data_IF_235947597195
#
_entry.id   IF_235947597195
#
_cell.length_a   1.000
_cell.length_b   1.000
_cell.length_c   1.000
_cell.angle_alpha   90.00
_cell.angle_beta   90.00
_cell.angle_gamma   90.00
#
_symmetry.space_group_name_H-M   'P 1'
#
loop_
_entity.id
_entity.type
_entity.pdbx_description
1 polymer ?
#
# COMPACT_ATOMS: atom_id res chain seq x y z
N UNK A 1 -30.20 7.95 -19.69
CA UNK A 1 -29.38 7.19 -19.02
C UNK A 1 -29.01 7.76 -17.04
N UNK A 2 -29.22 6.99 -16.24
CA UNK A 2 -28.96 7.20 -15.05
C UNK A 2 -27.65 7.23 -14.75
N UNK A 3 -26.86 7.30 -14.81
CA UNK A 3 -25.29 8.07 -14.29
C UNK A 3 -25.71 7.26 -12.75
N UNK A 4 -24.45 6.05 -12.86
CA UNK A 4 -24.40 5.31 -11.66
C UNK A 4 -23.41 6.13 -10.61
N UNK A 5 -24.04 7.27 -9.52
CA UNK A 5 -22.72 7.68 -8.70
C UNK A 5 -22.76 6.49 -7.95
N UNK A 6 -21.12 6.56 -7.39
CA UNK A 6 -20.81 5.19 -6.39
C UNK A 6 -21.73 5.81 -5.26
N UNK A 7 -22.15 4.82 -4.33
CA UNK A 7 -23.07 4.55 -3.24
C UNK A 7 -22.05 5.41 -2.18
N UNK A 8 -22.48 6.52 -1.60
CA UNK A 8 -22.03 7.28 -0.65
C UNK A 8 -21.07 6.39 0.34
N UNK A 9 -21.21 4.94 0.76
CA UNK A 9 -20.54 4.40 1.45
C UNK A 9 -18.87 4.34 0.76
N UNK A 10 -18.93 4.00 -0.19
CA UNK A 10 -17.59 3.55 -0.57
C UNK A 10 -16.91 5.38 -0.85
N UNK A 11 -17.25 6.47 -1.28
CA UNK A 11 -16.37 7.73 -1.10
C UNK A 11 -16.10 7.74 0.63
N UNK A 12 -17.25 7.39 0.99
CA UNK A 12 -16.69 7.96 3.04
C UNK A 12 -15.49 7.04 3.33
N UNK A 13 -16.07 5.09 2.61
CA UNK A 13 -14.56 4.70 3.08
C UNK A 13 -13.69 4.85 2.43
N UNK A 14 -13.06 5.16 1.09
CA UNK A 14 -12.37 5.97 0.59
C UNK A 14 -11.23 7.19 1.37
N UNK A 15 -12.58 8.27 1.44
CA UNK A 15 -11.98 9.40 2.39
C UNK A 15 -11.21 9.01 3.43
N UNK A 16 -12.06 8.12 4.51
CA UNK A 16 -11.56 7.71 5.94
C UNK A 16 -10.42 7.08 5.69
N UNK A 17 -9.97 6.21 4.87
CA UNK A 17 -8.99 5.45 4.66
C UNK A 17 -7.66 6.28 3.83
N UNK A 18 -7.83 7.93 3.33
CA UNK A 18 -7.07 8.33 2.86
C UNK A 18 -6.54 9.34 4.22
N UNK A 19 -7.52 9.19 4.87
CA UNK A 19 -7.31 10.38 6.29
C UNK A 19 -6.26 9.10 7.02
N UNK A 20 -6.21 7.85 7.55
CA UNK A 20 -5.69 7.04 7.73
C UNK A 20 -4.37 6.86 6.89
N UNK A 21 -3.94 6.66 5.87
CA UNK A 21 -2.66 6.71 4.83
C UNK A 21 -2.10 8.29 4.98
N UNK A 22 -2.57 9.59 5.03
CA UNK A 22 -2.03 10.66 5.65
C UNK A 22 -1.79 10.86 7.41
N UNK A 23 -1.94 9.80 7.73
CA UNK A 23 -1.64 9.96 9.26
C UNK A 23 -2.76 10.94 10.30
N UNK A 24 -3.23 11.84 9.75
CA UNK A 24 -4.67 12.34 9.92
C UNK A 24 -5.54 11.64 11.22
N UNK A 25 -5.52 10.00 11.22
CA UNK A 25 -6.30 9.21 12.26
C UNK A 25 -4.78 8.27 12.22
N UNK A 26 -4.30 7.91 13.75
CA UNK A 26 -3.53 7.64 14.34
C UNK A 26 -3.97 6.09 14.83
N UNK A 27 -3.14 5.17 14.64
CA UNK A 27 -3.58 3.82 15.82
C UNK A 27 -4.14 4.21 17.14
N UNK A 28 -5.39 3.16 17.87
CA UNK A 28 -5.89 3.58 18.93
C UNK A 28 -6.62 4.73 19.00
N UNK A 29 -7.25 5.70 17.90
CA UNK A 29 -7.80 6.60 17.82
C UNK A 29 -9.49 5.70 17.64
N UNK A 30 -10.07 7.11 18.13
CA UNK A 30 -11.71 6.03 17.72
C UNK A 30 -12.51 6.94 16.59
N UNK A 31 -12.84 6.31 15.93
CA UNK A 31 -13.80 6.71 14.81
C UNK A 31 -15.33 7.27 15.34
N UNK A 32 -15.97 8.44 15.80
CA UNK A 32 -17.11 8.63 15.79
C UNK A 32 -17.26 8.37 14.71
N UNK A 33 -19.03 8.09 14.56
CA UNK A 33 -19.69 7.69 13.38
C UNK A 33 -21.01 9.22 13.02
N UNK A 34 -21.14 9.98 14.35
CA UNK A 34 -21.52 10.96 14.30
C UNK A 34 -21.02 12.25 13.72
N UNK A 35 -19.60 12.60 14.37
CA UNK A 35 -19.01 13.49 13.84
C UNK A 35 -18.43 13.49 12.35
N UNK A 36 -18.01 12.43 12.06
CA UNK A 36 -17.97 11.71 10.33
C UNK A 36 -19.51 12.21 9.76
N UNK A 37 -20.11 11.73 10.47
CA UNK A 37 -21.57 11.65 9.39
C UNK A 37 -21.79 13.44 9.25
N UNK A 38 -21.86 14.18 9.85
CA UNK A 38 -21.93 15.98 10.36
C UNK A 38 -20.82 16.11 9.47
N UNK A 39 -18.96 16.23 9.58
CA UNK A 39 -18.42 16.23 8.82
C UNK A 39 -18.31 15.92 7.24
N UNK A 40 -19.16 15.02 6.95
CA UNK A 40 -19.16 14.73 5.22
C UNK A 40 -20.57 15.27 4.72
N UNK A 41 -21.29 15.72 5.77
CA UNK A 41 -22.67 15.88 4.98
C UNK A 41 -23.78 14.86 4.81
N UNK A 42 -23.45 13.84 5.26
CA UNK A 42 -24.06 12.30 5.03
C UNK A 42 -25.08 12.19 5.96
N UNK A 43 -25.66 11.00 5.77
CA UNK A 43 -26.44 10.24 6.95
C UNK A 43 -25.49 9.40 7.44
N UNK A 44 -25.81 9.04 8.84
CA UNK A 44 -24.78 8.08 9.56
C UNK A 44 -24.73 6.46 8.95
N UNK A 45 -25.65 6.49 8.23
CA UNK A 45 -25.65 4.68 7.31
C UNK A 45 -24.48 5.00 6.34
N UNK A 46 -24.45 5.18 5.53
CA UNK A 46 -23.06 5.07 4.93
C UNK A 46 -22.00 5.49 5.38
N UNK A 47 -21.81 6.47 6.72
CA UNK A 47 -20.28 5.86 7.44
C UNK A 47 -20.74 4.70 8.37
N UNK A 48 -21.43 4.22 8.89
CA UNK A 48 -21.29 2.47 9.53
C UNK A 48 -21.17 1.70 8.63
N UNK A 49 -21.91 2.02 7.36
CA UNK A 49 -21.49 0.72 6.55
C UNK A 49 -19.97 1.08 5.69
N UNK A 50 -19.00 2.25 5.36
CA UNK A 50 -17.84 2.11 5.43
C UNK A 50 -16.96 1.81 6.71
N UNK A 51 -17.12 2.00 7.90
CA UNK A 51 -16.70 1.41 8.83
C UNK A 51 -16.61 -0.26 9.11
N UNK A 52 -17.72 -0.51 8.74
CA UNK A 52 -17.66 -2.29 8.50
C UNK A 52 -17.05 -2.62 7.14
N UNK A 53 -16.58 -1.60 6.42
CA UNK A 53 -15.86 -2.26 5.39
C UNK A 53 -14.52 -1.98 5.67
N UNK A 54 -13.98 -0.84 6.64
CA UNK A 54 -13.04 -0.46 7.03
C UNK A 54 -12.68 -1.67 7.97
N UNK A 55 -13.25 -1.98 8.97
CA UNK A 55 -12.79 -3.40 10.04
C UNK A 55 -12.71 -4.77 8.65
N UNK A 56 -13.59 -5.42 8.22
CA UNK A 56 -13.41 -6.32 7.15
C UNK A 56 -12.16 -6.34 6.32
N UNK A 57 -11.74 -4.94 5.88
CA UNK A 57 -10.45 -4.95 5.08
C UNK A 57 -9.20 -4.67 6.48
N UNK A 58 -9.27 -4.71 7.63
CA UNK A 58 -8.28 -4.84 8.18
C UNK A 58 -7.98 -3.51 9.16
N UNK A 59 -8.36 -2.29 8.63
CA UNK A 59 -8.10 -0.86 9.23
C UNK A 59 -8.49 -0.61 10.57
N UNK A 60 -9.45 -0.95 10.80
CA UNK A 60 -10.24 -0.54 12.10
C UNK A 60 -10.81 -1.63 12.37
N UNK A 61 -11.05 -1.62 14.20
CA UNK A 61 -11.35 -3.00 15.31
C UNK A 61 -11.98 -2.53 15.55
N UNK A 62 -13.95 -3.13 15.97
CA UNK A 62 -15.01 -2.69 16.63
C UNK A 62 -14.50 -3.52 18.41
N UNK A 63 -14.44 -2.27 18.92
CA UNK A 63 -14.10 -2.63 20.97
C UNK A 63 -15.37 -2.56 21.35
N UNK A 64 -15.71 -3.15 22.40
CA UNK A 64 -16.41 -3.21 23.30
C UNK A 64 -16.69 -1.52 24.17
N UNK A 65 -17.87 -0.80 24.08
CA UNK A 65 -17.75 0.23 24.71
C UNK A 65 -17.06 1.31 24.08
N UNK A 66 -16.04 1.13 22.88
CA UNK A 66 -15.33 2.10 22.49
C UNK A 66 -16.01 2.40 20.74
N UNK A 67 -16.29 1.22 20.63
CA UNK A 67 -16.90 1.69 18.90
C UNK A 67 -15.68 1.14 18.26
N UNK A 68 -15.57 1.89 16.75
CA UNK A 68 -15.04 1.52 15.54
C UNK A 68 -13.57 2.12 16.34
N UNK A 69 -12.72 1.34 15.96
CA UNK A 69 -11.04 1.93 16.72
C UNK A 69 -9.89 1.88 15.70
N UNK A 70 -9.01 2.81 15.14
CA UNK A 70 -8.06 2.86 14.02
C UNK A 70 -7.17 1.52 14.59
N UNK A 71 -7.19 0.26 13.99
CA UNK A 71 -6.09 -0.80 14.18
C UNK A 71 -4.58 -0.70 14.41
N UNK A 72 -4.08 -1.02 15.77
CA UNK A 72 -2.51 -0.59 15.74
C UNK A 72 -1.93 -2.49 15.19
N UNK A 73 -0.89 -1.95 14.86
CA UNK A 73 -0.24 -3.16 13.84
C UNK A 73 1.27 -3.69 14.67
N UNK A 74 0.68 -4.87 15.66
CA UNK A 74 2.09 -5.19 16.46
C UNK A 74 3.04 -6.30 14.86
N UNK A 75 4.42 -6.27 15.64
CA UNK A 75 5.54 -6.48 14.84
C UNK A 75 5.15 -8.38 14.30
N UNK A 76 4.29 -9.11 15.03
CA UNK A 76 4.23 -10.47 15.00
C UNK A 76 3.07 -10.15 13.29
N UNK A 77 2.12 -9.20 13.57
CA UNK A 77 1.06 -9.14 12.82
C UNK A 77 2.12 -8.45 11.27
N UNK A 78 2.57 -7.61 11.61
CA UNK A 78 3.86 -7.06 10.42
C UNK A 78 4.13 -8.33 9.73
N UNK A 79 4.97 -8.93 10.01
CA UNK A 79 5.95 -10.57 9.78
C UNK A 79 5.18 -10.95 9.07
N UNK A 80 3.53 -11.38 9.39
CA UNK A 80 2.32 -12.07 8.86
C UNK A 80 2.32 -11.60 7.52
N UNK A 81 1.72 -10.37 7.20
CA UNK A 81 1.56 -9.52 6.16
C UNK A 81 2.18 -9.37 5.69
N UNK A 82 3.81 -9.19 5.58
CA UNK A 82 5.09 -9.39 4.82
C UNK A 82 5.44 -10.32 4.10
N UNK A 83 4.90 -11.78 4.50
CA UNK A 83 4.86 -13.46 4.34
C UNK A 83 3.78 -13.37 2.99
N UNK A 84 2.79 -13.11 3.04
CA UNK A 84 1.77 -13.19 2.30
C UNK A 84 1.58 -11.76 1.23
N UNK A 85 2.51 -10.92 1.21
CA UNK A 85 2.58 -9.85 0.72
C UNK A 85 3.89 -10.18 -0.62
N UNK A 86 4.96 -10.98 0.27
CA UNK A 86 5.94 -11.60 -0.91
C UNK A 86 5.17 -12.35 -1.41
N UNK A 87 4.70 -13.24 -1.20
CA UNK A 87 3.94 -14.60 -2.53
C UNK A 87 3.49 -13.99 -3.07
N UNK A 88 2.27 -12.66 -3.11
CA UNK A 88 1.24 -12.12 -3.64
C UNK A 88 2.37 -11.35 -5.42
N UNK A 89 3.54 -10.62 -4.71
CA UNK A 89 4.31 -9.47 -5.04
C UNK A 89 5.03 -10.43 -6.10
N UNK A 90 5.46 -12.00 -6.33
CA UNK A 90 5.91 -12.55 -6.60
C UNK A 90 5.65 -13.15 -7.94
N UNK A 91 4.08 -13.76 -7.93
CA UNK A 91 3.05 -13.64 -8.95
C UNK A 91 2.45 -12.28 -9.69
N UNK A 92 2.22 -11.18 -8.92
CA UNK A 92 2.51 -10.24 -9.98
C UNK A 92 3.35 -9.73 -11.23
N UNK A 93 4.52 -9.77 -10.06
CA UNK A 93 5.74 -9.80 -11.27
C UNK A 93 5.98 -10.49 -12.18
N UNK A 94 5.65 -11.88 -12.15
CA UNK A 94 5.56 -12.65 -12.91
C UNK A 94 4.74 -12.08 -14.01
N UNK A 95 3.51 -12.32 -13.69
CA UNK A 95 2.49 -12.05 -14.85
C UNK A 95 2.70 -10.52 -15.46
N UNK A 96 3.06 -9.86 -14.67
CA UNK A 96 3.63 -8.44 -15.12
C UNK A 96 4.83 -8.33 -16.37
N UNK A 97 6.13 -9.22 -16.18
CA UNK A 97 6.85 -9.47 -17.04
C UNK A 97 6.18 -10.04 -18.72
N UNK A 98 5.06 -10.45 -18.57
CA UNK A 98 4.52 -11.12 -19.91
C UNK A 98 3.67 -10.90 -20.51
N UNK A 99 2.97 -9.78 -19.83
CA UNK A 99 1.72 -8.51 -20.19
C UNK A 99 2.15 -6.98 -20.71
N UNK A 100 3.87 -6.68 -19.90
CA UNK A 100 4.60 -5.29 -19.92
C UNK A 100 4.05 -5.32 -21.34
N UNK A 101 4.04 -3.79 -22.08
CA UNK A 101 4.25 -3.63 -23.00
C UNK A 101 4.96 -2.27 -23.28
N UNK A 102 5.67 -1.70 -24.09
CA UNK A 102 6.52 -0.19 -24.38
C UNK A 102 5.97 0.96 -23.73
N UNK A 103 4.78 0.96 -23.80
CA UNK A 103 4.00 1.99 -23.15
C UNK A 103 3.53 2.07 -21.75
N UNK A 104 2.91 1.00 -21.30
CA UNK A 104 2.89 0.11 -19.66
C UNK A 104 4.35 0.29 -19.18
N UNK A 105 5.43 -0.14 -19.98
CA UNK A 105 6.83 -0.04 -19.47
C UNK A 105 7.09 1.79 -19.05
N UNK A 106 6.92 2.39 -19.81
CA UNK A 106 7.46 3.85 -19.54
C UNK A 106 6.62 4.24 -19.02
N UNK A 107 5.48 4.28 -18.35
CA UNK A 107 5.17 4.82 -17.15
C UNK A 107 5.22 4.18 -15.87
N UNK A 108 5.82 2.88 -15.37
CA UNK A 108 6.90 2.19 -14.47
C UNK A 108 8.28 3.61 -14.63
N UNK A 109 8.55 3.45 -15.59
CA UNK A 109 9.75 3.89 -15.50
C UNK A 109 9.82 5.23 -15.01
N UNK A 110 8.69 5.85 -15.20
CA UNK A 110 8.75 7.66 -14.75
C UNK A 110 8.28 7.65 -13.74
N UNK A 111 7.46 6.70 -12.58
CA UNK A 111 7.32 6.81 -11.72
C UNK A 111 9.04 5.99 -10.64
N UNK A 112 9.33 5.53 -11.25
CA UNK A 112 11.02 5.14 -10.86
C UNK A 112 11.93 6.21 -10.72
N UNK A 113 12.16 6.99 -12.00
CA UNK A 113 12.69 8.42 -12.51
C UNK A 113 12.05 9.66 -11.02
N UNK A 114 10.97 9.31 -10.81
CA UNK A 114 10.37 10.32 -9.59
C UNK A 114 10.97 9.64 -8.36
N UNK A 115 10.97 8.67 -8.18
CA UNK A 115 11.34 7.61 -6.92
C UNK A 115 13.05 8.18 -6.69
N UNK A 116 14.12 7.75 -7.65
CA UNK A 116 15.78 7.62 -7.97
C UNK A 116 15.47 9.87 -7.34
N UNK A 117 14.61 10.54 -8.20
CA UNK A 117 14.81 12.16 -8.04
C UNK A 117 14.01 12.94 -6.19
N UNK A 118 13.36 11.84 -5.96
CA UNK A 118 13.28 11.94 -4.12
C UNK A 118 14.36 11.12 -3.49
N UNK A 119 15.38 10.44 -3.69
CA UNK A 119 15.64 10.22 -2.76
C UNK A 119 16.60 10.74 -1.52
N UNK A 120 16.77 11.84 -1.99
CA UNK A 120 17.26 13.04 -1.19
C UNK A 120 16.56 13.80 -0.83
N UNK A 121 15.43 14.00 -0.98
CA UNK A 121 14.01 14.78 -0.31
C UNK A 121 14.38 14.58 1.60
N UNK A 122 14.10 15.71 2.03
CA UNK A 122 13.94 15.55 3.39
C UNK A 122 12.54 15.29 3.78
N UNK A 123 11.80 15.20 2.70
CA UNK A 123 10.58 14.66 2.91
C UNK A 123 10.44 12.47 2.55
N UNK A 124 10.14 12.40 4.03
CA UNK A 124 10.39 10.46 3.56
C UNK A 124 8.96 10.14 2.61
N UNK A 125 8.10 10.58 3.00
CA UNK A 125 6.32 10.50 2.46
C UNK A 125 6.46 10.67 1.34
N UNK A 126 7.36 11.65 0.11
CA UNK A 126 7.34 11.80 -1.09
C UNK A 126 8.13 10.39 -1.36
N UNK A 127 9.41 9.85 -0.76
CA UNK A 127 9.50 8.26 -1.38
C UNK A 127 9.27 6.98 -1.12
N UNK A 128 8.14 7.03 0.18
CA UNK A 128 7.58 6.17 0.16
C UNK A 128 5.99 6.09 -0.44
N UNK A 129 5.47 7.18 -1.20
CA UNK A 129 4.24 7.28 -2.13
C UNK A 129 4.84 6.67 -3.07
N UNK A 130 5.82 7.32 -4.04
CA UNK A 130 6.57 6.56 -5.08
C UNK A 130 6.92 5.20 -4.82
N UNK A 131 7.31 4.97 -3.97
CA UNK A 131 7.91 3.37 -3.71
C UNK A 131 6.06 2.52 -3.83
N UNK A 132 4.87 2.70 -3.37
CA UNK A 132 4.17 2.29 -3.18
C UNK A 132 3.00 2.22 -4.40
N UNK A 133 3.55 3.39 -5.36
CA UNK A 133 3.24 3.73 -6.47
C UNK A 133 3.90 2.51 -7.50
N UNK A 134 5.16 2.46 -7.55
CA UNK A 134 6.05 2.00 -8.22
C UNK A 134 5.98 0.36 -8.29
N UNK A 135 5.11 -0.31 -7.14
CA UNK A 135 4.62 -1.30 -7.08
C UNK A 135 3.32 -1.64 -7.35
N UNK A 136 2.35 -0.88 -7.00
CA UNK A 136 0.88 -0.61 -7.59
C UNK A 136 1.07 -0.88 -9.11
N UNK A 137 1.76 -0.28 -9.95
CA UNK A 137 1.89 -0.53 -11.50
C UNK A 137 2.39 -2.02 -11.62
N UNK A 138 3.33 -2.49 -11.14
CA UNK A 138 3.09 -3.55 -11.60
C UNK A 138 1.90 -4.89 -11.36
N UNK A 139 1.30 -4.17 -10.04
CA UNK A 139 -0.02 -5.18 -9.73
C UNK A 139 -1.13 -4.97 -11.03
N UNK A 140 -0.88 -3.79 -11.41
CA UNK A 140 -1.96 -3.23 -13.07
C UNK A 140 -1.87 -3.79 -14.42
N UNK A 141 -0.56 -4.44 -14.28
CA UNK A 141 0.12 -5.55 -15.12
C UNK A 141 -0.04 -7.05 -15.23
N UNK A 142 -0.69 -7.17 -13.63
CA UNK A 142 -0.91 -9.00 -13.78
C UNK A 142 -2.07 -8.97 -14.14
N UNK A 143 -2.89 -7.79 -14.55
CA UNK A 143 -4.46 -8.27 -14.99
C UNK A 143 -5.44 -9.47 -14.32
N UNK A 144 -5.04 -9.24 -12.78
CA UNK A 144 -5.72 -10.09 -11.86
C UNK A 144 -6.59 -9.07 -10.77
N UNK A 145 -7.56 -8.54 -11.05
CA UNK A 145 -8.26 -7.72 -10.55
C UNK A 145 -8.39 -8.58 -8.72
N UNK A 146 -8.56 -9.28 -8.36
CA UNK A 146 -8.25 -10.02 -7.25
C UNK A 146 -7.27 -10.19 -6.75
N UNK A 147 -5.91 -10.15 -6.92
CA UNK A 147 -4.79 -9.48 -6.96
C UNK A 147 -4.17 -8.45 -6.46
N UNK A 148 -4.64 -7.76 -7.76
CA UNK A 148 -4.45 -6.19 -7.29
C UNK A 148 -5.46 -5.65 -6.42
N UNK A 149 -6.21 -5.83 -5.60
CA UNK A 149 -6.96 -5.44 -4.91
C UNK A 149 -6.40 -6.04 -3.29
N UNK A 150 -6.31 -7.23 -3.61
CA UNK A 150 -5.25 -7.80 -2.06
C UNK A 150 -4.18 -7.17 -1.74
N UNK A 151 -3.30 -7.15 -2.88
CA UNK A 151 -1.85 -6.46 -2.98
C UNK A 151 -2.01 -4.46 -2.42
N UNK A 152 -2.82 -3.90 -3.19
CA UNK A 152 -3.60 -2.82 -2.84
C UNK A 152 -3.64 -2.53 -1.23
N UNK A 153 -4.24 -2.98 -0.77
CA UNK A 153 -4.47 -3.46 0.41
C UNK A 153 -3.14 -3.57 1.43
N UNK A 154 -3.23 -4.51 1.07
CA UNK A 154 -1.33 -4.87 2.00
C UNK A 154 -0.53 -3.84 1.79
N UNK A 155 -0.63 -2.81 0.70
CA UNK A 155 0.45 -2.12 0.42
C UNK A 155 0.10 -0.74 1.48
N UNK A 156 -0.93 -0.26 1.80
CA UNK A 156 -1.20 0.56 2.46
C UNK A 156 -0.86 0.61 3.89
N UNK A 157 -1.55 -0.94 4.14
CA UNK A 157 -1.19 -1.32 5.53
C UNK A 157 0.40 -1.10 6.15
N UNK A 158 0.70 -1.54 4.91
CA UNK A 158 2.60 -1.27 5.04
C UNK A 158 2.93 -0.13 5.12
N UNK A 159 2.60 0.65 4.17
CA UNK A 159 3.12 2.15 4.07
C UNK A 159 2.61 3.05 5.64
N UNK A 160 1.23 2.92 5.64
CA UNK A 160 1.35 3.21 6.98
C UNK A 160 1.96 2.84 8.66
N UNK A 161 2.01 1.59 8.73
CA UNK A 161 2.91 1.06 9.67
C UNK A 161 4.45 1.39 9.47
N UNK A 162 5.17 1.21 8.28
CA UNK A 162 6.69 1.03 8.03
C UNK A 162 6.92 1.75 7.17
N UNK A 163 6.36 3.09 6.91
CA UNK A 163 7.50 4.12 6.59
C UNK A 163 8.56 4.56 7.03
N UNK A 164 8.25 4.52 8.10
CA UNK A 164 9.53 4.69 9.09
C UNK A 164 10.84 4.39 9.06
N UNK A 165 10.89 2.72 9.12
CA UNK A 165 11.73 1.75 8.92
C UNK A 165 11.86 1.36 7.30
N UNK A 166 11.49 2.49 6.27
CA UNK A 166 11.76 2.20 5.09
C UNK A 166 12.26 3.49 4.48
N UNK A 167 12.72 4.64 5.56
CA UNK A 167 12.54 5.89 4.93
C UNK A 167 14.70 6.40 5.31
N UNK A 168 15.42 5.46 5.89
CA UNK A 168 16.79 5.90 5.94
C UNK A 168 17.55 5.82 4.68
N UNK A 169 18.60 6.95 4.84
CA UNK A 169 19.08 6.92 3.24
C UNK A 169 19.91 5.79 2.87
N UNK A 170 20.01 5.11 4.21
CA UNK A 170 21.41 3.54 3.26
C UNK A 170 19.63 2.82 2.40
N UNK A 171 18.56 2.72 2.87
CA UNK A 171 17.45 2.44 2.66
C UNK A 171 17.37 2.82 1.17
N UNK A 172 16.90 3.54 1.01
CA UNK A 172 16.45 4.14 -0.31
C UNK A 172 17.32 4.05 -1.36
N UNK A 173 18.94 3.85 -1.21
CA UNK A 173 19.92 4.18 -1.76
C UNK A 173 19.77 2.39 -2.11
N UNK A 174 19.43 1.41 -1.54
CA UNK A 174 19.50 -0.17 -1.75
C UNK A 174 17.91 -0.32 -2.55
N UNK A 175 16.94 0.47 -2.22
CA UNK A 175 15.33 0.33 -2.71
C UNK A 175 15.85 0.87 -3.90
N UNK A 176 16.53 1.63 -4.58
CA UNK A 176 16.21 2.10 -6.09
C UNK A 176 17.24 1.42 -6.91
N UNK A 177 18.22 0.59 -6.52
CA UNK A 177 19.33 -0.42 -6.88
C UNK A 177 18.38 -1.33 -7.09
N UNK A 178 17.50 -2.09 -6.34
CA UNK A 178 16.51 -3.07 -6.71
C UNK A 178 15.43 -3.00 -7.13
N UNK A 179 15.05 -2.06 -7.57
CA UNK A 179 13.78 -1.66 -8.51
C UNK A 179 14.21 -1.47 -9.77
N UNK A 180 15.88 -1.01 -10.03
CA UNK A 180 16.37 -0.88 -11.16
C UNK A 180 16.34 -2.56 -11.91
N UNK A 181 16.48 -3.02 -10.52
CA UNK A 181 16.84 -4.31 -10.95
C UNK A 181 15.72 -5.27 -11.87
N UNK A 182 14.54 -4.65 -10.94
CA UNK A 182 13.33 -5.16 -11.38
C UNK A 182 13.06 -4.71 -12.94
N UNK A 183 13.32 -3.52 -12.95
CA UNK A 183 12.52 -3.03 -14.54
C UNK A 183 13.63 -3.81 -15.18
N UNK A 184 15.10 -3.61 -14.84
CA UNK A 184 15.24 -4.16 -16.54
C UNK A 184 15.03 -5.53 -16.21
N UNK A 185 14.54 -6.42 -15.60
CA UNK A 185 13.92 -7.64 -15.95
C UNK A 185 12.35 -7.74 -16.97
N UNK A 186 11.71 -6.43 -16.27
CA UNK A 186 10.37 -6.38 -17.13
C UNK A 186 10.72 -5.92 -18.65
N UNK A 187 11.81 -4.76 -18.79
CA UNK A 187 12.02 -4.61 -20.29
C UNK A 187 12.47 -5.57 -21.15
N UNK A 188 12.99 -6.30 -19.85
CA UNK A 188 13.63 -8.15 -21.13
C UNK A 188 12.66 -8.64 -21.20
N UNK A 189 11.55 -8.46 -20.65
CA UNK A 189 10.00 -9.44 -20.41
C UNK A 189 10.59 -10.57 -20.12
N UNK A 190 11.40 -11.01 -18.81
CA UNK A 190 12.37 -11.75 -18.55
C UNK A 190 11.72 -12.22 -17.01
N UNK A 191 10.51 -13.00 -16.83
CA UNK A 191 9.72 -13.78 -16.22
C UNK A 191 10.25 -14.32 -14.72
N UNK A 192 11.26 -14.61 -14.90
CA UNK A 192 12.24 -15.13 -14.24
C UNK A 192 13.20 -14.73 -13.60
N UNK A 193 13.36 -13.53 -14.31
CA UNK A 193 14.88 -12.36 -13.83
C UNK A 193 14.00 -11.88 -12.98
N UNK A 194 12.53 -11.27 -12.85
CA UNK A 194 11.74 -10.30 -12.47
C UNK A 194 11.09 -10.99 -10.87
N UNK A 195 10.74 -12.27 -11.21
CA UNK A 195 10.34 -13.05 -9.78
C UNK A 195 11.82 -12.75 -8.78
N UNK A 196 13.15 -13.14 -9.55
CA UNK A 196 14.12 -13.47 -9.07
C UNK A 196 14.37 -11.84 -8.10
N UNK A 197 14.59 -10.81 -8.76
CA UNK A 197 15.03 -9.62 -8.63
C UNK A 197 13.52 -8.85 -7.21
N UNK A 198 12.25 -9.24 -7.72
CA UNK A 198 11.64 -8.94 -6.74
C UNK A 198 11.77 -9.70 -5.36
N UNK A 199 12.02 -10.65 -5.51
CA UNK A 199 12.14 -11.96 -3.95
C UNK A 199 13.29 -10.89 -3.54
N UNK A 200 14.04 -10.97 -4.12
CA UNK A 200 15.60 -10.08 -2.85
C UNK A 200 15.04 -8.85 -2.60
N UNK A 201 14.43 -7.83 -2.99
CA UNK A 201 13.68 -6.92 -3.23
C UNK A 201 12.79 -7.20 -1.98
N UNK A 202 11.67 -8.05 -1.40
CA UNK A 202 11.25 -8.46 -0.55
C UNK A 202 11.66 -8.66 0.84
N UNK A 203 12.94 -9.75 0.34
CA UNK A 203 13.06 -10.48 1.47
C UNK A 203 14.50 -9.34 2.48
N UNK A 204 14.99 -8.11 1.27
CA UNK A 204 15.38 -7.05 2.23
C UNK A 204 14.53 -5.73 3.15
N UNK A 205 13.24 -5.56 2.26
CA UNK A 205 12.29 -4.82 3.16
C UNK A 205 11.69 -5.40 4.04
N UNK A 206 11.69 -7.27 3.82
CA UNK A 206 11.21 -7.69 5.46
C UNK A 206 11.93 -7.49 6.95
N UNK A 207 13.36 -7.84 6.06
CA UNK A 207 14.37 -7.47 7.11
C UNK A 207 14.66 -6.20 7.46
N UNK A 208 14.24 -4.93 7.04
CA UNK A 208 14.28 -3.71 7.61
C UNK A 208 13.17 -3.63 8.21
N UNK A 209 11.79 -3.88 7.65
CA UNK A 209 10.38 -3.81 8.42
C UNK A 209 10.80 -4.33 10.06
N UNK A 210 11.32 -5.40 10.25
CA UNK A 210 11.63 -6.08 11.14
C UNK A 210 12.53 -5.58 12.18
N UNK A 211 13.71 -5.20 11.80
CA UNK A 211 14.87 -4.38 12.34
C UNK A 211 14.42 -2.70 13.16
N UNK A 212 13.74 -2.15 12.19
CA UNK A 212 13.39 -0.66 12.58
C UNK A 212 12.10 -0.33 12.89
N UNK A 213 10.90 -1.45 13.06
CA UNK A 213 9.95 -1.04 13.58
C UNK A 213 9.73 -0.96 15.07
N UNK A 214 10.18 0.20 15.87
CA UNK A 214 9.27 0.68 17.34
C UNK A 214 8.28 0.68 17.26
N UNK A 215 7.80 -0.84 17.97
CA UNK A 215 6.37 -0.65 17.93
C UNK A 215 6.24 -1.34 19.77
N UNK A 216 6.46 -0.08 20.34
CA UNK A 216 5.98 -0.51 21.90
C UNK A 216 4.45 -1.08 22.01
#
# INVERSE_FOLDING_TARGET
MIEKQLPYKYKVYEIIKEDILSGKYRAGEELNERELAETMGVSRTPVREAIQMLEHNGWVSIETYKGAVIRSFGRKYLADLMKVRTALELSAVEDAAKNITDETFAAIEQTYQQQVAAMDSSNNLDFAQLDRLFHQSIYELSCNNTLIDLLGNLNDMIFVTATKALSGAPRRQSTIREHAAILEALRCRNADQAVRAMKLHMEQTHCNVQHNTSID
#
